data_IF_894938392510
#
_entry.id   IF_894938392510
#
_cell.length_a   1.000
_cell.length_b   1.000
_cell.length_c   1.000
_cell.angle_alpha   90.00
_cell.angle_beta   90.00
_cell.angle_gamma   90.00
#
_symmetry.space_group_name_H-M   'P 1'
#
loop_
_entity.id
_entity.type
_entity.pdbx_description
1 polymer ?
#
# COMPACT_ATOMS: atom_id res chain seq x y z
N UNK A 1 47.03 -3.94 -68.45
CA UNK A 1 47.75 -2.96 -69.50
C UNK A 1 46.79 -2.11 -70.18
N UNK A 2 47.04 -0.63 -69.61
CA UNK A 2 46.70 0.28 -69.84
C UNK A 2 45.01 1.17 -68.51
N UNK A 3 45.82 1.72 -68.35
CA UNK A 3 44.85 3.06 -67.67
C UNK A 3 44.26 3.73 -68.37
N UNK A 4 42.82 4.71 -69.10
CA UNK A 4 42.17 5.80 -69.66
C UNK A 4 42.00 6.41 -68.36
N UNK A 5 42.18 7.76 -68.34
CA UNK A 5 41.58 8.37 -67.43
C UNK A 5 41.03 9.54 -68.15
N UNK A 6 40.05 9.83 -67.32
CA UNK A 6 38.52 10.88 -68.15
C UNK A 6 38.36 11.87 -67.22
N UNK A 7 38.41 13.38 -67.38
CA UNK A 7 38.62 14.62 -67.00
C UNK A 7 37.19 14.95 -66.10
N UNK A 8 37.91 15.69 -64.73
CA UNK A 8 36.72 16.46 -64.00
C UNK A 8 36.12 17.89 -64.86
N UNK A 9 34.88 17.49 -65.12
CA UNK A 9 33.62 18.94 -65.68
C UNK A 9 33.49 19.69 -64.06
N UNK A 10 34.07 20.50 -63.74
CA UNK A 10 33.60 21.69 -62.40
C UNK A 10 32.31 22.69 -62.83
N UNK A 11 31.33 22.08 -62.22
CA UNK A 11 29.81 23.06 -63.28
C UNK A 11 30.16 23.54 -61.84
N UNK A 12 29.92 25.08 -62.12
CA UNK A 12 30.31 26.12 -60.66
C UNK A 12 28.80 26.94 -60.87
N UNK A 13 27.91 26.33 -59.82
CA UNK A 13 26.68 26.43 -59.36
C UNK A 13 26.75 27.85 -58.42
N UNK A 14 26.24 28.87 -58.67
CA UNK A 14 26.12 30.22 -58.32
C UNK A 14 24.87 30.31 -57.28
N UNK A 15 24.64 29.88 -55.64
CA UNK A 15 23.68 30.08 -55.41
C UNK A 15 23.39 31.32 -54.63
N UNK A 16 22.09 32.13 -54.95
CA UNK A 16 21.53 33.44 -54.80
C UNK A 16 21.02 32.95 -53.27
N UNK A 17 21.83 33.69 -52.04
CA UNK A 17 21.22 33.56 -50.69
C UNK A 17 20.07 34.66 -50.56
N UNK A 18 18.29 34.21 -50.97
CA UNK A 18 17.32 34.84 -50.47
C UNK A 18 17.26 35.07 -48.95
N UNK A 19 17.86 36.02 -48.15
CA UNK A 19 17.48 36.44 -47.23
C UNK A 19 16.36 36.24 -47.12
N UNK A 20 15.57 34.95 -45.80
CA UNK A 20 14.22 35.15 -45.14
C UNK A 20 14.10 35.79 -44.03
N UNK A 21 13.38 36.91 -44.12
CA UNK A 21 12.62 37.50 -42.77
C UNK A 21 12.12 36.52 -42.04
N UNK A 22 12.73 36.93 -40.61
CA UNK A 22 12.23 36.40 -39.24
C UNK A 22 10.62 36.25 -39.31
N UNK A 23 9.80 35.58 -39.41
CA UNK A 23 8.22 35.31 -38.97
C UNK A 23 8.41 36.06 -37.71
N UNK A 24 7.01 36.75 -37.46
CA UNK A 24 6.50 37.27 -35.68
C UNK A 24 6.28 35.97 -34.95
N UNK A 25 6.87 36.28 -33.86
CA UNK A 25 6.98 35.36 -32.85
C UNK A 25 5.47 34.96 -32.24
N UNK A 26 5.35 33.81 -32.51
CA UNK A 26 3.58 33.67 -32.42
C UNK A 26 3.48 33.49 -30.73
N UNK A 27 2.78 34.69 -30.09
CA UNK A 27 2.59 34.83 -28.80
C UNK A 27 2.26 33.77 -28.03
N UNK A 28 2.73 32.78 -27.30
CA UNK A 28 2.39 31.69 -26.57
C UNK A 28 1.19 31.68 -25.09
N UNK A 29 0.14 32.19 -25.69
CA UNK A 29 -0.68 32.17 -24.72
C UNK A 29 -0.43 31.54 -23.90
N UNK A 30 -0.57 31.63 -22.58
CA UNK A 30 -0.82 30.72 -21.64
C UNK A 30 -1.79 29.97 -21.38
N UNK A 31 -1.29 28.52 -21.17
CA UNK A 31 -3.31 27.57 -20.97
C UNK A 31 -3.59 28.62 -19.68
N UNK A 32 -5.14 28.68 -20.73
CA UNK A 32 -6.44 28.94 -19.54
C UNK A 32 -6.02 28.81 -18.19
N UNK A 33 -6.55 29.68 -17.16
CA UNK A 33 -6.52 29.40 -15.86
C UNK A 33 -7.22 28.22 -14.97
N UNK A 34 -8.13 27.72 -15.94
CA UNK A 34 -8.82 26.93 -15.54
C UNK A 34 -8.67 25.37 -15.52
N UNK A 35 -7.24 25.50 -16.35
CA UNK A 35 -6.52 23.64 -16.14
C UNK A 35 -5.82 23.96 -15.29
N UNK A 36 -5.36 24.95 -14.21
CA UNK A 36 -4.45 24.67 -13.18
C UNK A 36 -5.55 24.80 -11.78
N UNK A 37 -6.76 24.29 -11.96
CA UNK A 37 -7.50 23.69 -10.82
C UNK A 37 -6.86 22.20 -11.06
N UNK A 38 -5.76 21.84 -9.97
CA UNK A 38 -5.04 20.17 -9.77
C UNK A 38 -6.69 20.31 -9.24
N UNK A 39 -7.40 19.09 -9.65
CA UNK A 39 -8.16 18.04 -9.41
C UNK A 39 -8.01 17.59 -7.82
N UNK A 40 -8.47 18.33 -7.10
CA UNK A 40 -8.63 18.12 -5.26
C UNK A 40 -8.88 16.07 -5.61
N UNK A 41 -7.74 15.67 -5.06
CA UNK A 41 -8.12 13.83 -5.08
C UNK A 41 -9.04 13.68 -4.69
N UNK A 42 -9.86 13.14 -4.42
CA UNK A 42 -10.65 12.74 -3.12
C UNK A 42 -9.79 12.23 -2.48
N UNK A 43 -10.15 12.25 -1.16
CA UNK A 43 -9.61 11.51 -0.01
C UNK A 43 -9.45 10.38 -0.20
N UNK A 44 -8.66 9.07 0.31
CA UNK A 44 -8.90 7.60 0.30
C UNK A 44 -9.02 6.82 1.38
N UNK A 45 -9.42 5.88 1.44
CA UNK A 45 -9.59 5.20 2.43
C UNK A 45 -8.88 3.68 1.69
N UNK A 46 -8.40 2.70 3.04
CA UNK A 46 -8.12 1.27 2.42
C UNK A 46 -8.14 0.59 4.19
N UNK A 47 -9.08 -0.30 3.81
CA UNK A 47 -9.51 -1.70 5.07
C UNK A 47 -9.04 -2.66 4.67
N UNK A 48 -8.49 -2.84 6.31
CA UNK A 48 -8.25 -4.56 6.76
C UNK A 48 -8.97 -5.35 8.04
N UNK A 49 -9.12 -6.13 7.33
CA UNK A 49 -9.73 -7.28 8.77
C UNK A 49 -9.00 -8.25 9.29
N UNK A 50 -8.36 -8.01 10.69
CA UNK A 50 -7.30 -8.78 11.38
C UNK A 50 -7.96 -9.81 11.32
N UNK A 51 -7.63 -10.86 11.91
CA UNK A 51 -8.20 -12.00 13.04
C UNK A 51 -8.65 -12.78 12.12
N UNK A 52 -8.75 -13.35 11.15
CA UNK A 52 -9.40 -14.14 10.11
C UNK A 52 -8.83 -15.51 10.23
N UNK A 53 -9.84 -16.42 9.24
CA UNK A 53 -9.74 -17.47 9.47
C UNK A 53 -10.54 -18.98 10.95
N UNK A 54 -10.37 -18.17 11.78
CA UNK A 54 -11.20 -18.77 13.28
C UNK A 54 -12.32 -19.04 12.98
N UNK A 55 -13.40 -18.64 11.48
CA UNK A 55 -14.76 -18.67 12.03
C UNK A 55 -15.24 -18.55 10.67
N UNK A 56 -14.81 -19.46 9.82
CA UNK A 56 -15.39 -19.48 7.93
C UNK A 56 -16.44 -18.38 7.93
N UNK A 57 -17.78 -18.80 8.51
CA UNK A 57 -19.20 -18.56 8.58
C UNK A 57 -19.28 -16.85 8.38
N UNK A 58 -18.58 -16.89 9.83
CA UNK A 58 -18.48 -15.13 10.07
C UNK A 58 -17.67 -14.32 9.23
N UNK A 59 -16.64 -15.15 8.55
CA UNK A 59 -15.26 -14.49 7.64
C UNK A 59 -16.17 -14.09 6.44
N UNK A 60 -16.68 -14.85 6.42
CA UNK A 60 -16.83 -15.10 4.47
C UNK A 60 -18.07 -13.80 4.38
N UNK A 61 -18.53 -12.92 5.65
CA UNK A 61 -19.63 -11.87 5.71
C UNK A 61 -18.33 -10.56 4.46
N UNK A 62 -17.37 -10.82 5.38
CA UNK A 62 -16.37 -9.66 4.58
C UNK A 62 -15.96 -9.65 3.34
N UNK A 63 -16.14 -10.91 2.54
CA UNK A 63 -16.06 -10.90 0.92
C UNK A 63 -16.94 -10.36 0.16
N UNK A 64 -18.09 -10.40 1.23
CA UNK A 64 -19.17 -9.60 0.57
C UNK A 64 -19.35 -8.23 0.74
N UNK A 65 -18.26 -7.51 1.27
CA UNK A 65 -18.54 -6.10 1.23
C UNK A 65 -18.10 -5.48 -0.36
N UNK A 66 -18.91 -4.59 -0.91
CA UNK A 66 -18.65 -3.79 -2.46
C UNK A 66 -17.60 -3.74 -2.91
N UNK A 67 -16.62 -3.37 -2.19
CA UNK A 67 -15.08 -2.85 -2.49
C UNK A 67 -14.30 -3.94 -2.19
N UNK A 68 -12.86 -3.35 -2.49
CA UNK A 68 -11.67 -3.91 -1.76
C UNK A 68 -11.01 -3.50 -0.69
N UNK A 69 -11.34 -4.94 0.38
CA UNK A 69 -10.75 -5.14 1.72
C UNK A 69 -9.66 -6.15 1.59
N UNK A 70 -8.74 -5.51 2.35
CA UNK A 70 -8.02 -6.53 2.75
C UNK A 70 -8.04 -7.63 3.81
N UNK A 71 -8.17 -8.90 3.51
CA UNK A 71 -8.16 -9.76 4.34
C UNK A 71 -7.13 -10.43 5.21
N UNK A 72 -6.56 -9.80 6.34
CA UNK A 72 -5.39 -10.79 7.40
C UNK A 72 -5.67 -11.74 8.08
N UNK A 73 -5.02 -12.64 7.28
CA UNK A 73 -5.30 -14.04 7.69
C UNK A 73 -4.36 -14.68 9.11
N UNK A 74 -4.77 -15.34 9.91
CA UNK A 74 -3.97 -15.63 11.11
C UNK A 74 -3.33 -17.08 9.75
N UNK A 75 -2.18 -17.76 10.67
CA UNK A 75 -1.40 -18.79 9.58
C UNK A 75 -2.16 -20.16 10.33
N UNK A 76 -2.29 -20.40 11.65
CA UNK A 76 -2.92 -21.62 12.34
C UNK A 76 -3.88 -21.40 12.43
N UNK A 77 -5.13 -20.40 12.19
CA UNK A 77 -6.63 -20.88 12.04
C UNK A 77 -7.23 -21.83 11.18
N UNK A 78 -7.78 -22.60 11.61
CA UNK A 78 -8.60 -23.67 11.18
C UNK A 78 -9.17 -23.39 9.70
N UNK A 79 -9.25 -22.24 8.99
CA UNK A 79 -10.03 -22.41 8.04
C UNK A 79 -8.81 -21.09 7.23
N UNK A 80 -7.78 -21.36 7.62
CA UNK A 80 -6.64 -19.84 7.26
C UNK A 80 -6.56 -20.25 5.27
N UNK A 81 -6.16 -21.48 5.14
CA UNK A 81 -6.00 -21.86 3.40
C UNK A 81 -7.48 -21.56 2.39
N UNK A 82 -8.53 -22.19 2.95
CA UNK A 82 -9.56 -22.03 2.33
C UNK A 82 -10.41 -20.29 2.37
N UNK A 83 -9.77 -19.84 3.39
CA UNK A 83 -10.29 -18.46 3.23
C UNK A 83 -9.56 -17.71 2.62
N UNK A 84 -8.21 -18.09 2.15
CA UNK A 84 -7.45 -17.17 1.76
C UNK A 84 -7.41 -17.42 0.14
N UNK A 85 -7.81 -18.81 -0.21
CA UNK A 85 -8.21 -19.17 -1.78
C UNK A 85 -9.86 -18.67 -2.17
N UNK A 86 -10.85 -18.80 -1.73
CA UNK A 86 -12.08 -17.86 -1.51
C UNK A 86 -11.75 -16.16 -1.70
N UNK A 87 -10.74 -15.56 -0.77
CA UNK A 87 -10.42 -14.14 -0.78
C UNK A 87 -9.59 -13.84 -2.47
N UNK A 88 -8.89 -15.00 -2.39
CA UNK A 88 -7.77 -14.61 -3.82
C UNK A 88 -9.12 -14.23 -5.21
N UNK A 89 -9.85 -15.45 -4.87
CA UNK A 89 -11.00 -15.61 -5.69
C UNK A 89 -12.11 -14.75 -6.29
N UNK A 90 -12.39 -14.08 -4.96
CA UNK A 90 -13.28 -12.74 -4.88
C UNK A 90 -12.10 -11.39 -5.18
N UNK A 91 -11.58 -11.60 -5.90
CA UNK A 91 -10.24 -10.18 -6.64
C UNK A 91 -9.95 -9.25 -5.04
N UNK A 92 -9.89 -9.68 -3.79
CA UNK A 92 -9.52 -9.59 -2.07
C UNK A 92 -8.23 -9.69 -2.27
N UNK A 93 -7.59 -8.44 -1.90
CA UNK A 93 -6.43 -8.31 -0.95
C UNK A 93 -6.27 -9.79 -0.07
N UNK A 94 -4.81 -10.69 -0.09
CA UNK A 94 -4.88 -11.47 1.07
C UNK A 94 -3.87 -10.99 1.81
N UNK A 95 -3.63 -11.20 3.17
CA UNK A 95 -2.29 -10.91 3.81
C UNK A 95 -2.38 -11.74 5.20
N UNK A 96 -0.93 -12.29 4.78
CA UNK A 96 -0.61 -13.03 6.31
C UNK A 96 -0.17 -12.14 7.35
N UNK A 97 -1.46 -12.57 8.38
CA UNK A 97 -1.34 -11.72 9.77
C UNK A 97 -0.28 -13.09 10.74
N UNK A 98 0.48 -12.27 10.59
CA UNK A 98 1.68 -13.00 11.39
C UNK A 98 1.99 -12.42 12.60
N UNK A 99 1.83 -14.10 13.55
CA UNK A 99 2.34 -13.53 15.38
C UNK A 99 3.05 -13.41 15.24
N UNK A 100 3.46 -12.03 16.48
CA UNK A 100 4.58 -11.40 16.52
C UNK A 100 4.06 -11.52 18.06
N UNK A 101 6.00 -12.06 19.36
CA UNK A 101 5.88 -11.50 20.25
C UNK A 101 4.92 -10.73 21.03
N UNK A 102 4.07 -10.52 22.01
CA UNK A 102 3.43 -11.49 22.98
C UNK A 102 2.93 -12.49 22.36
N UNK A 103 2.23 -12.51 21.04
CA UNK A 103 1.79 -13.65 20.44
C UNK A 103 2.36 -15.14 20.49
N UNK A 104 1.62 -16.10 21.15
CA UNK A 104 2.00 -17.26 20.60
C UNK A 104 1.99 -18.06 19.65
N UNK A 105 1.93 -19.53 19.78
CA UNK A 105 1.56 -19.81 18.78
C UNK A 105 2.99 -20.85 17.77
N UNK A 106 2.76 -21.53 16.96
CA UNK A 106 4.09 -21.94 15.95
C UNK A 106 4.47 -21.13 14.81
N UNK A 107 4.06 -20.91 14.83
CA UNK A 107 4.68 -19.42 13.67
C UNK A 107 4.87 -18.20 14.04
N UNK A 108 4.97 -17.42 15.80
CA UNK A 108 4.86 -16.38 16.05
C UNK A 108 6.21 -16.25 16.60
N UNK A 109 6.83 -15.04 15.85
CA UNK A 109 8.11 -14.55 15.69
C UNK A 109 8.41 -14.31 17.00
N UNK A 110 9.56 -14.51 17.81
CA UNK A 110 10.32 -14.03 18.83
C UNK A 110 11.54 -13.70 18.80
N UNK A 111 11.71 -12.71 19.67
CA UNK A 111 13.03 -12.06 20.22
C UNK A 111 13.90 -13.62 20.87
N UNK A 112 15.18 -13.40 20.02
CA UNK A 112 16.22 -14.26 20.10
C UNK A 112 15.94 -16.07 19.30
N UNK A 113 15.18 -15.75 18.33
CA UNK A 113 14.93 -16.79 17.39
C UNK A 113 16.34 -16.83 16.46
N UNK A 114 16.68 -17.66 16.49
CA UNK A 114 17.74 -17.82 14.82
C UNK A 114 17.03 -17.32 13.64
N UNK A 115 17.84 -16.50 12.74
CA UNK A 115 17.15 -16.12 11.73
C UNK A 115 16.78 -17.38 10.67
N UNK A 116 17.57 -18.40 10.59
CA UNK A 116 16.93 -19.52 9.95
C UNK A 116 15.77 -20.03 10.18
N UNK A 117 15.27 -19.78 11.45
CA UNK A 117 14.10 -20.41 12.36
C UNK A 117 12.93 -19.21 11.99
N UNK A 118 13.36 -18.14 11.95
CA UNK A 118 12.42 -17.29 11.39
C UNK A 118 11.88 -16.81 10.42
N UNK A 119 13.41 -17.52 9.25
CA UNK A 119 12.81 -17.67 7.39
C UNK A 119 11.78 -18.51 7.44
N UNK A 120 12.49 -19.85 8.36
CA UNK A 120 11.64 -21.55 7.90
C UNK A 120 9.60 -21.13 8.30
N UNK A 121 9.74 -20.32 9.63
CA UNK A 121 8.37 -19.92 10.38
C UNK A 121 7.51 -19.25 9.35
N UNK A 122 7.89 -18.26 8.57
CA UNK A 122 7.40 -17.49 7.22
C UNK A 122 7.34 -17.91 6.27
N UNK A 123 8.15 -18.89 5.98
CA UNK A 123 7.71 -20.02 4.39
C UNK A 123 6.36 -20.82 5.42
N UNK A 124 6.65 -21.33 5.98
CA UNK A 124 5.34 -22.23 6.92
C UNK A 124 4.26 -21.55 6.83
N UNK A 125 4.04 -19.81 7.24
CA UNK A 125 3.08 -19.06 7.11
C UNK A 125 2.29 -19.04 6.24
N UNK A 126 3.47 -18.45 4.93
CA UNK A 126 2.97 -18.35 3.89
C UNK A 126 2.33 -19.20 3.21
N UNK A 127 2.53 -20.65 3.51
CA UNK A 127 2.09 -21.78 2.75
C UNK A 127 0.80 -21.93 2.89
N UNK A 128 0.49 -21.51 4.81
CA UNK A 128 -0.69 -21.62 5.43
C UNK A 128 -1.95 -20.58 4.77
N UNK A 129 -0.77 -19.54 4.76
CA UNK A 129 -2.27 -18.40 3.61
C UNK A 129 -1.30 -18.15 2.41
N UNK A 130 -2.31 -18.79 1.80
CA UNK A 130 -1.64 -18.77 0.07
C UNK A 130 -1.95 -17.09 -0.38
N UNK A 131 -1.34 -16.95 -2.04
CA UNK A 131 -1.82 -15.82 -2.25
C UNK A 131 -1.75 -14.34 -1.56
N UNK A 132 -1.06 -14.44 -0.40
CA UNK A 132 -0.45 -13.11 0.66
C UNK A 132 0.07 -12.37 0.00
N UNK A 133 -0.19 -11.49 -0.64
CA UNK A 133 0.68 -9.56 -0.93
C UNK A 133 1.28 -9.41 -0.33
N UNK A 134 0.80 -9.02 0.94
CA UNK A 134 1.44 -8.77 2.10
C UNK A 134 1.48 -8.93 3.78
N UNK A 135 2.18 -8.77 4.58
CA UNK A 135 2.04 -9.03 5.94
C UNK A 135 1.85 -8.15 6.63
N UNK A 136 1.23 -8.15 7.89
CA UNK A 136 1.21 -7.50 9.43
C UNK A 136 1.08 -8.21 10.39
N UNK A 137 1.38 -7.50 11.49
CA UNK A 137 1.65 -8.02 12.59
C UNK A 137 0.89 -8.39 13.35
N UNK A 138 0.59 -9.78 14.02
CA UNK A 138 -0.53 -10.01 14.78
C UNK A 138 -0.31 -9.15 16.67
N UNK A 139 -0.70 -8.80 17.37
CA UNK A 139 0.35 -8.27 18.06
C UNK A 139 1.35 -7.98 17.82
N UNK A 140 2.80 -8.13 18.33
CA UNK A 140 4.11 -8.04 18.21
C UNK A 140 4.34 -6.43 19.05
N UNK A 141 3.52 -5.91 19.96
CA UNK A 141 4.12 -5.22 20.76
C UNK A 141 5.81 -5.07 21.15
N UNK A 142 6.13 -6.31 21.62
CA UNK A 142 7.62 -6.61 21.85
C UNK A 142 8.09 -7.39 20.62
N UNK A 143 7.88 -7.45 19.72
CA UNK A 143 8.65 -7.41 18.78
C UNK A 143 8.79 -6.26 17.63
N UNK A 144 7.79 -4.97 17.59
CA UNK A 144 8.07 -4.11 16.13
C UNK A 144 8.94 -3.27 17.00
N UNK A 145 9.21 -3.21 18.41
CA UNK A 145 10.74 -2.11 18.86
C UNK A 145 11.59 -2.61 18.55
N UNK A 146 12.48 -4.01 18.54
CA UNK A 146 13.35 -4.46 17.86
C UNK A 146 14.00 -4.48 16.84
N UNK A 147 14.80 -3.08 16.42
CA UNK A 147 15.32 -3.17 15.09
C UNK A 147 16.14 -4.15 13.98
N UNK A 148 16.87 -5.07 15.00
CA UNK A 148 17.35 -5.85 14.05
C UNK A 148 16.67 -7.46 13.88
N UNK A 149 15.20 -7.40 14.10
CA UNK A 149 14.83 -8.74 14.01
C UNK A 149 13.38 -8.05 12.86
N UNK A 150 13.40 -6.52 13.28
CA UNK A 150 12.18 -6.05 12.04
C UNK A 150 13.11 -5.78 10.87
N UNK A 151 14.28 -5.54 10.41
CA UNK A 151 15.47 -5.09 9.46
C UNK A 151 15.23 -6.63 8.81
N UNK A 152 15.20 -7.74 9.38
CA UNK A 152 15.41 -8.85 9.07
C UNK A 152 14.17 -9.13 8.52
N UNK A 153 13.11 -9.25 9.13
CA UNK A 153 11.68 -9.28 8.53
C UNK A 153 11.46 -8.89 6.91
N UNK A 154 11.78 -7.51 7.15
CA UNK A 154 11.32 -6.23 5.96
C UNK A 154 12.46 -6.85 4.73
N UNK A 155 13.54 -7.06 4.97
CA UNK A 155 14.65 -8.27 3.95
C UNK A 155 13.42 -9.06 3.70
N UNK A 156 13.48 -10.02 4.40
CA UNK A 156 12.90 -11.01 3.82
C UNK A 156 11.64 -10.99 3.23
N UNK A 157 10.92 -9.95 3.50
CA UNK A 157 9.42 -9.47 2.41
C UNK A 157 9.81 -8.89 1.51
N UNK A 158 11.00 -8.18 0.91
CA UNK A 158 11.24 -7.23 -0.03
C UNK A 158 11.80 -8.53 -0.85
N UNK A 159 12.48 -9.58 -0.49
CA UNK A 159 13.27 -10.69 -1.54
C UNK A 159 11.49 -11.73 -1.82
N UNK A 160 10.91 -11.37 -1.16
CA UNK A 160 9.50 -12.43 -1.33
C UNK A 160 8.08 -11.27 -2.16
N UNK A 161 8.63 -9.77 -2.29
CA UNK A 161 7.47 -8.74 -3.50
C UNK A 161 6.99 -8.71 -2.61
N UNK A 162 6.71 -8.88 -1.17
CA UNK A 162 5.40 -8.51 -0.55
C UNK A 162 5.63 -7.13 0.38
N UNK A 163 4.41 -6.37 0.59
CA UNK A 163 4.74 -5.33 1.64
C UNK A 163 3.88 -5.74 3.16
N UNK A 164 4.26 -4.35 3.31
CA UNK A 164 4.56 -4.92 4.83
C UNK A 164 3.18 -3.70 5.57
N UNK A 165 2.29 -4.13 6.79
CA UNK A 165 1.47 -3.01 7.01
C UNK A 165 1.69 -3.36 8.91
N UNK A 166 2.22 -2.13 9.15
CA UNK A 166 2.61 -1.58 10.53
C UNK A 166 1.23 -1.50 11.64
N UNK A 167 1.17 -2.68 12.23
CA UNK A 167 -0.81 -2.45 12.73
C UNK A 167 -0.69 -1.30 13.93
N UNK A 168 1.04 -0.69 13.99
CA UNK A 168 1.40 0.00 15.72
C UNK A 168 0.38 0.07 16.82
N UNK A 169 0.70 -1.92 17.07
CA UNK A 169 0.22 -2.44 18.31
C UNK A 169 1.28 -1.60 19.92
N UNK A 170 2.28 -1.13 19.57
CA UNK A 170 3.43 -0.36 19.81
C UNK A 170 3.29 1.14 19.36
N UNK A 171 3.73 2.24 20.61
CA UNK A 171 4.06 3.70 20.20
C UNK A 171 6.13 3.36 19.28
N UNK A 172 6.59 2.80 19.99
CA UNK A 172 7.80 2.91 20.05
C UNK A 172 8.08 1.76 18.85
N UNK A 173 7.00 1.56 17.86
CA UNK A 173 7.64 0.73 16.78
C UNK A 173 8.29 1.26 15.72
N UNK A 174 9.28 0.13 15.06
CA UNK A 174 10.53 0.57 14.31
C UNK A 174 10.11 0.23 13.11
N UNK A 175 9.07 -0.52 12.52
CA UNK A 175 8.60 -1.24 11.70
C UNK A 175 8.95 -0.29 10.46
N UNK A 176 7.74 0.40 10.09
CA UNK A 176 8.24 1.62 9.47
C UNK A 176 9.40 1.94 8.63
N UNK A 177 10.29 2.54 9.74
CA UNK A 177 12.11 3.26 9.67
C UNK A 177 12.93 1.73 8.97
N UNK A 178 12.16 0.52 9.61
CA UNK A 178 13.09 -0.68 9.06
C UNK A 178 12.62 -1.40 7.33
N UNK A 179 11.17 -0.83 7.59
CA UNK A 179 10.68 -1.04 6.22
C UNK A 179 11.63 0.30 5.39
N UNK A 180 11.46 1.55 5.44
CA UNK A 180 12.21 2.28 4.55
C UNK A 180 13.98 2.58 4.24
N UNK A 181 14.18 1.61 5.37
CA UNK A 181 15.62 0.97 5.25
C UNK A 181 15.97 0.85 4.04
N UNK A 182 15.53 -0.33 4.03
CA UNK A 182 15.27 -1.69 2.82
C UNK A 182 14.66 -1.79 1.64
N UNK A 183 13.82 -0.29 1.48
CA UNK A 183 13.23 -0.24 0.27
C UNK A 183 11.92 -0.59 -0.03
N UNK A 184 11.12 -0.93 1.54
CA UNK A 184 10.07 -2.19 0.92
C UNK A 184 8.95 -1.47 0.72
N UNK A 185 8.30 -1.40 0.44
CA UNK A 185 7.14 -0.67 0.08
C UNK A 185 5.70 -0.84 1.16
N UNK A 186 5.48 0.03 2.40
CA UNK A 186 4.78 -0.16 3.46
C UNK A 186 3.91 0.71 3.94
N UNK A 187 2.82 0.34 4.96
CA UNK A 187 1.88 1.49 5.24
C UNK A 187 2.36 1.13 7.06
N UNK A 188 1.78 2.22 7.34
CA UNK A 188 1.28 2.19 9.05
C UNK A 188 -0.27 2.40 9.15
N UNK A 189 -0.87 1.76 10.08
CA UNK A 189 -2.52 2.06 10.51
C UNK A 189 -2.25 3.62 11.36
N UNK A 190 -3.18 4.04 10.61
CA UNK A 190 -3.81 5.50 11.19
C UNK A 190 -5.24 4.57 12.63
N UNK A 191 -5.87 4.40 12.08
CA UNK A 191 -7.10 4.21 13.36
C UNK A 191 -7.10 2.61 13.17
N UNK A 192 -7.49 2.31 14.74
CA UNK A 192 -8.33 1.03 15.05
C UNK A 192 -9.90 1.29 14.83
N UNK A 193 -10.75 0.59 14.70
CA UNK A 193 -12.54 0.51 14.71
C UNK A 193 -12.39 0.15 15.92
N UNK A 194 -12.12 -0.61 16.60
CA UNK A 194 -12.84 -1.34 17.59
C UNK A 194 -11.91 -1.95 18.93
N UNK A 195 -10.92 -0.96 19.70
CA UNK A 195 -10.26 -1.42 20.57
C UNK A 195 -11.41 -1.79 21.65
N UNK A 196 -12.50 -0.84 21.51
CA UNK A 196 -13.55 -0.97 22.27
C UNK A 196 -14.45 -1.27 21.18
N UNK A 197 -14.90 -2.42 21.11
CA UNK A 197 -15.96 -3.33 19.99
C UNK A 197 -17.61 -3.13 20.35
N UNK A 198 -17.67 -1.84 21.61
CA UNK A 198 -19.16 -1.68 21.32
C UNK A 198 -19.62 -0.81 20.13
N UNK A 199 -21.01 -0.77 19.72
CA UNK A 199 -21.25 -0.20 18.55
C UNK A 199 -21.01 1.22 18.41
N UNK A 200 -20.90 1.92 19.84
CA UNK A 200 -20.79 3.40 20.00
C UNK A 200 -19.31 3.95 19.49
N UNK A 201 -18.76 3.44 20.02
CA UNK A 201 -17.31 3.41 20.49
C UNK A 201 -16.59 3.04 18.28
N UNK A 202 -17.05 1.67 18.06
CA UNK A 202 -17.22 1.79 16.61
C UNK A 202 -17.37 2.89 15.40
N UNK A 203 -18.54 3.25 15.65
CA UNK A 203 -19.23 3.97 15.39
C UNK A 203 -18.44 5.80 14.93
N UNK A 204 -17.91 5.71 16.11
CA UNK A 204 -17.06 6.71 16.06
C UNK A 204 -15.75 6.89 15.56
N UNK A 205 -14.99 5.53 15.76
CA UNK A 205 -13.89 5.68 15.26
C UNK A 205 -13.66 5.76 13.83
N UNK A 206 -14.66 4.74 13.29
CA UNK A 206 -15.21 5.10 11.71
C UNK A 206 -15.32 6.42 11.37
N UNK A 207 -15.85 7.90 12.08
CA UNK A 207 -16.36 8.72 12.09
C UNK A 207 -14.87 9.72 11.70
N UNK A 208 -14.01 9.28 12.76
CA UNK A 208 -12.83 9.94 13.06
C UNK A 208 -11.99 9.40 12.07
N UNK A 209 -11.76 8.65 11.30
CA UNK A 209 -11.13 7.99 10.04
C UNK A 209 -11.81 8.74 8.82
N UNK A 210 -13.16 8.95 8.47
CA UNK A 210 -13.38 9.60 7.56
C UNK A 210 -12.84 11.08 7.98
N UNK A 211 -13.24 11.91 9.03
CA UNK A 211 -12.48 13.62 8.88
C UNK A 211 -10.85 13.12 9.09
N UNK A 212 -9.68 12.36 9.60
CA UNK A 212 -8.82 12.06 8.97
C UNK A 212 -8.51 11.91 7.71
N UNK A 213 -8.90 11.08 6.78
CA UNK A 213 -9.24 11.45 5.61
C UNK A 213 -9.36 12.71 4.55
N UNK A 214 -10.38 12.93 4.75
CA UNK A 214 -10.71 14.32 4.46
C UNK A 214 -9.29 15.36 5.12
N UNK A 215 -8.60 15.04 6.18
CA UNK A 215 -7.69 16.49 6.62
C UNK A 215 -6.39 15.94 6.15
N UNK A 216 -5.75 14.79 5.87
CA UNK A 216 -4.72 14.40 5.53
C UNK A 216 -4.54 13.89 3.80
N UNK A 217 -5.66 13.87 3.29
CA UNK A 217 -6.51 13.11 2.56
C UNK A 217 -6.10 10.89 2.20
N UNK A 218 -5.33 11.02 2.99
CA UNK A 218 -6.11 9.19 2.75
C UNK A 218 -5.62 8.83 4.35
N UNK A 219 -6.73 7.50 4.50
CA UNK A 219 -6.37 6.75 5.67
C UNK A 219 -6.40 5.73 5.41
N UNK A 220 -5.48 4.62 6.98
CA UNK A 220 -5.36 2.82 6.59
C UNK A 220 -6.11 3.25 7.94
N UNK A 221 -7.30 2.10 8.13
CA UNK A 221 -8.65 1.21 9.30
C UNK A 221 -8.01 -0.01 9.14
N UNK A 222 -7.80 -0.24 10.23
CA UNK A 222 -7.73 -1.62 11.10
C UNK A 222 -9.33 -2.14 11.52
N UNK A 223 -9.31 -3.30 11.44
CA UNK A 223 -10.90 -3.34 12.38
C UNK A 223 -11.04 -5.19 12.78
N UNK A 224 -11.74 -6.24 13.17
CA UNK A 224 -11.66 -7.17 13.57
C UNK A 224 -12.86 -7.45 13.28
N UNK A 225 -13.30 -9.03 13.00
CA UNK A 225 -14.81 -9.36 12.64
C UNK A 225 -15.34 -9.65 13.99
N UNK A 226 -15.67 -8.45 14.74
CA UNK A 226 -16.24 -8.48 15.83
C UNK A 226 -18.14 -8.12 14.92
N UNK A 227 -18.85 -8.29 15.49
CA UNK A 227 -20.16 -8.10 15.57
C UNK A 227 -20.53 -6.48 14.83
N UNK A 228 -20.09 -5.78 16.15
CA UNK A 228 -20.22 -4.40 15.51
C UNK A 228 -19.69 -3.96 14.47
N UNK A 229 -17.99 -4.06 14.26
CA UNK A 229 -17.54 -3.77 13.31
C UNK A 229 -18.04 -4.03 11.90
N UNK A 230 -18.76 -5.45 11.83
CA UNK A 230 -18.64 -5.91 10.69
C UNK A 230 -20.82 -5.47 10.57
N UNK A 231 -21.31 -4.67 11.09
CA UNK A 231 -22.26 -4.31 10.87
C UNK A 231 -22.20 -3.33 10.61
N UNK A 232 -21.53 -2.75 11.02
CA UNK A 232 -21.12 -1.09 10.75
C UNK A 232 -20.66 -0.85 9.78
N UNK A 233 -18.96 -1.74 9.20
CA UNK A 233 -18.81 -1.32 7.61
C UNK A 233 -19.93 -1.90 6.75
N UNK A 234 -20.52 -3.21 7.03
CA UNK A 234 -21.59 -3.46 5.69
C UNK A 234 -22.85 -2.26 5.13
N UNK A 235 -23.48 -1.39 6.83
CA UNK A 235 -23.72 -0.38 6.35
C UNK A 235 -23.23 0.99 5.96
N UNK A 236 -22.05 1.40 6.03
CA UNK A 236 -21.99 2.50 5.93
C UNK A 236 -20.64 2.12 4.38
N UNK A 237 -19.97 0.64 4.22
CA UNK A 237 -19.01 0.86 3.18
C UNK A 237 -19.63 1.18 1.83
N UNK A 238 -20.76 0.99 1.34
CA UNK A 238 -21.45 1.44 0.02
C UNK A 238 -21.91 3.03 0.25
N UNK A 239 -21.63 3.54 1.12
CA UNK A 239 -21.96 4.78 1.07
C UNK A 239 -20.94 5.49 1.16
N UNK A 240 -19.78 5.39 1.14
CA UNK A 240 -18.30 5.89 1.05
C UNK A 240 -17.91 7.09 -0.18
N UNK A 241 -18.79 6.41 -1.33
CA UNK A 241 -18.49 7.46 -2.74
C UNK A 241 -19.32 8.75 -2.80
N UNK A 242 -21.05 8.21 -2.04
CA UNK A 242 -21.33 9.75 -1.50
C UNK A 242 -20.84 10.47 -0.54
N UNK A 243 -20.06 9.85 0.27
CA UNK A 243 -19.33 10.69 1.49
C UNK A 243 -18.24 11.28 0.50
N UNK A 244 -17.57 11.27 -0.45
CA UNK A 244 -17.17 11.67 -1.28
C UNK A 244 -15.45 11.19 -0.80
N UNK A 245 -14.93 9.68 -0.67
CA UNK A 245 -13.83 9.27 0.14
C UNK A 245 -14.00 8.43 -1.13
N UNK A 246 -12.75 8.11 -1.76
CA UNK A 246 -12.77 6.97 -2.39
C UNK A 246 -11.67 5.39 -1.85
N UNK A 247 -13.01 4.49 -1.74
CA UNK A 247 -12.58 3.28 -0.90
C UNK A 247 -11.35 2.70 -2.33
N UNK A 248 -9.92 2.42 -1.23
CA UNK A 248 -9.52 1.78 -2.38
C UNK A 248 -8.39 0.87 -2.05
N UNK A 249 -7.51 -0.01 -2.54
CA UNK A 249 -7.19 -1.28 -2.46
C UNK A 249 -5.44 -0.92 -2.07
N UNK A 250 -4.31 -1.76 -0.93
CA UNK A 250 -3.40 -1.85 -0.31
C UNK A 250 -2.43 -0.71 -1.30
N UNK A 251 -2.61 -1.70 -2.63
CA UNK A 251 -1.64 -1.25 -3.62
C UNK A 251 -1.69 0.27 -3.92
N UNK A 252 -2.91 0.52 -4.25
CA UNK A 252 -3.26 2.14 -4.93
C UNK A 252 -3.31 2.66 -3.55
N UNK A 253 -3.27 2.53 -2.06
CA UNK A 253 -2.75 3.09 -0.97
C UNK A 253 -1.13 3.59 -0.79
N UNK A 254 -0.43 1.99 -0.94
CA UNK A 254 0.78 2.63 -0.91
C UNK A 254 1.01 3.70 -1.66
N UNK A 255 0.39 3.35 -3.43
CA UNK A 255 1.40 4.58 -4.34
C UNK A 255 0.68 5.62 -4.31
N UNK A 256 -0.53 5.98 -3.63
CA UNK A 256 -0.87 7.30 -3.34
C UNK A 256 -0.07 7.65 -1.56
N UNK A 257 0.63 7.17 -0.70
CA UNK A 257 1.27 7.65 0.14
C UNK A 257 2.68 8.09 -0.49
N UNK A 258 3.54 6.97 -1.45
CA UNK A 258 4.60 7.39 -2.18
C UNK A 258 4.55 8.33 -3.03
N UNK A 259 3.73 8.71 -3.33
CA UNK A 259 3.35 9.89 -4.53
C UNK A 259 3.72 11.30 -3.47
N UNK A 260 2.92 11.28 -2.58
CA UNK A 260 2.72 12.71 -1.80
C UNK A 260 3.85 13.10 -0.97
N UNK A 261 5.07 11.53 -0.63
CA UNK A 261 6.26 11.57 0.08
C UNK A 261 7.20 12.39 -0.83
N UNK A 262 7.11 11.78 -2.41
CA UNK A 262 8.05 12.67 -2.79
C UNK A 262 7.92 14.15 -3.29
N UNK A 263 6.40 14.23 -3.68
CA UNK A 263 5.72 15.30 -3.96
C UNK A 263 6.57 16.41 -2.64
N UNK A 264 6.03 16.23 -1.56
CA UNK A 264 7.00 17.48 -0.36
C UNK A 264 7.91 17.47 -0.53
N UNK A 265 9.40 16.34 -0.64
CA UNK A 265 10.54 16.12 -0.93
C UNK A 265 10.68 16.97 -2.20
N UNK A 266 9.85 16.87 -2.88
CA UNK A 266 10.32 17.86 -4.62
C UNK A 266 9.97 19.12 -4.12
N UNK A 267 9.37 19.61 -3.05
CA UNK A 267 8.86 21.06 -2.70
C UNK A 267 9.76 21.81 -2.16
N UNK A 268 10.51 20.84 -1.19
CA UNK A 268 11.86 21.42 0.27
C UNK A 268 13.26 21.07 -1.06
N UNK A 269 13.16 21.11 -1.68
CA UNK A 269 14.25 20.11 -2.38
C UNK A 269 14.69 21.21 -3.74
N UNK A 270 15.92 22.60 -3.32
CA UNK A 270 16.44 23.15 -4.23
C UNK A 270 17.69 22.02 -4.55
N UNK A 271 17.55 21.18 -5.46
CA UNK A 271 18.97 20.97 -5.84
C UNK A 271 19.95 22.04 -5.81
N UNK A 272 20.88 21.85 -4.90
CA UNK A 272 22.03 22.83 -4.74
C UNK A 272 23.25 21.68 -5.67
#
# INVERSE_FOLDING_TARGET
MRRVALPWLAALTLFLHAAAAPAPAADRASPPEAQRQASVSRPRLALVIDDLGQNLHRDLRVLQFPGPVALAILPDAPHARALAEKANSAGKTVMLHMPMAPAGGPYAWRPGLPHDALQHRLDEALRAVPHASGLNNHMGSEMTVRQLPMLALMTELQRRHLFFLDSRTNRGTVAAASAQQVGLASLSRDIFLDDDPSPAAVATQFREALALARKQGSVVIIGHPHRSTLALLERELPRLEEAGIDWVDMGQMIATRANRAMAAHGRDGVYR
#
